data_IF_931319749596
#
_entry.id   IF_931319749596
#
_cell.length_a   1.000
_cell.length_b   1.000
_cell.length_c   1.000
_cell.angle_alpha   90.00
_cell.angle_beta   90.00
_cell.angle_gamma   90.00
#
_symmetry.space_group_name_H-M   'P 1'
#
loop_
_entity.id
_entity.type
_entity.pdbx_description
1 polymer ?
#
# COMPACT_ATOMS: atom_id res chain seq x y z
N UNK A 1 -6.09 24.61 -30.41
CA UNK A 1 -7.60 24.24 -30.36
C UNK A 1 -7.65 23.20 -29.00
N UNK A 2 -7.59 21.72 -29.62
CA UNK A 2 -7.68 20.98 -28.52
C UNK A 2 -7.35 20.92 -26.88
N UNK A 3 -6.13 21.13 -26.79
CA UNK A 3 -5.78 21.86 -24.94
C UNK A 3 -6.67 22.78 -24.70
N UNK A 4 -7.02 23.82 -25.39
CA UNK A 4 -7.73 25.00 -24.85
C UNK A 4 -9.52 24.21 -24.55
N UNK A 5 -10.00 23.19 -25.80
CA UNK A 5 -11.64 22.41 -25.30
C UNK A 5 -11.27 21.30 -24.07
N UNK A 6 -10.38 20.92 -24.10
CA UNK A 6 -10.10 20.04 -22.69
C UNK A 6 -9.96 21.16 -21.05
N UNK A 7 -9.37 22.02 -21.35
CA UNK A 7 -9.16 23.05 -20.11
C UNK A 7 -10.59 22.99 -19.92
N UNK A 8 -11.33 23.77 -20.68
CA UNK A 8 -12.87 24.32 -20.59
C UNK A 8 -14.04 23.17 -20.48
N UNK A 9 -13.73 22.20 -20.71
CA UNK A 9 -14.40 21.26 -20.58
C UNK A 9 -14.42 19.90 -19.40
N UNK A 10 -13.12 20.24 -18.64
CA UNK A 10 -12.47 19.06 -17.73
C UNK A 10 -13.04 18.72 -16.73
N UNK A 11 -13.65 19.94 -15.75
CA UNK A 11 -15.04 19.66 -15.18
C UNK A 11 -16.32 19.00 -14.96
N UNK A 12 -16.63 18.99 -16.35
CA UNK A 12 -17.86 18.29 -17.17
C UNK A 12 -17.97 16.66 -16.77
N UNK A 13 -19.53 16.71 -16.67
CA UNK A 13 -19.78 14.85 -16.79
C UNK A 13 -19.38 14.53 -18.05
N UNK A 14 -17.81 13.36 -18.42
CA UNK A 14 -17.66 13.11 -19.55
C UNK A 14 -18.60 11.97 -20.23
N UNK A 15 -19.46 11.84 -20.09
CA UNK A 15 -20.83 10.97 -20.15
C UNK A 15 -21.67 11.41 -20.96
N UNK A 16 -21.95 13.08 -20.27
CA UNK A 16 -22.74 14.19 -20.87
C UNK A 16 -22.12 14.92 -21.53
N UNK A 17 -20.84 14.63 -21.71
CA UNK A 17 -20.17 15.85 -22.78
C UNK A 17 -19.96 15.00 -24.17
N UNK A 18 -20.16 13.54 -23.98
CA UNK A 18 -20.16 12.53 -25.00
C UNK A 18 -21.04 13.11 -26.10
N UNK A 19 -22.31 12.85 -25.53
CA UNK A 19 -23.05 13.30 -26.10
C UNK A 19 -24.11 14.34 -26.91
N UNK A 20 -23.17 14.89 -26.41
CA UNK A 20 -22.45 16.77 -27.11
C UNK A 20 -21.67 16.68 -28.47
N UNK A 21 -21.13 15.51 -28.55
CA UNK A 21 -19.84 15.67 -29.44
C UNK A 21 -20.02 16.16 -30.95
N UNK A 22 -21.75 15.88 -31.57
CA UNK A 22 -21.78 16.92 -32.90
C UNK A 22 -21.97 18.03 -32.60
N UNK A 23 -21.96 18.42 -31.68
CA UNK A 23 -21.81 20.14 -31.88
C UNK A 23 -20.14 20.94 -31.81
N UNK A 24 -18.99 19.66 -31.80
CA UNK A 24 -18.22 19.99 -32.39
C UNK A 24 -16.98 19.00 -33.17
N UNK A 25 -17.28 19.82 -34.45
CA UNK A 25 -16.95 18.79 -35.25
C UNK A 25 -15.60 18.38 -35.77
N UNK A 26 -14.74 20.06 -35.40
CA UNK A 26 -13.50 19.90 -35.34
C UNK A 26 -12.74 19.52 -34.36
N UNK A 27 -13.88 18.81 -33.18
CA UNK A 27 -12.79 18.23 -32.28
C UNK A 27 -12.50 16.71 -32.02
N UNK A 28 -11.63 16.32 -31.68
CA UNK A 28 -11.38 14.68 -31.70
C UNK A 28 -11.63 14.35 -30.22
N UNK A 29 -13.27 14.48 -29.99
CA UNK A 29 -14.24 14.08 -29.02
C UNK A 29 -13.30 12.36 -28.46
N UNK A 30 -12.81 11.61 -29.08
CA UNK A 30 -12.66 10.64 -28.33
C UNK A 30 -11.33 10.66 -27.47
N UNK A 31 -10.00 11.83 -28.00
CA UNK A 31 -9.25 12.21 -27.40
C UNK A 31 -9.49 12.75 -26.28
N UNK A 32 -10.29 13.90 -26.51
CA UNK A 32 -10.43 14.85 -25.40
C UNK A 32 -11.34 14.00 -24.44
N UNK A 33 -11.54 13.46 -24.59
CA UNK A 33 -12.91 12.83 -23.26
C UNK A 33 -11.83 12.06 -22.87
N UNK A 34 -11.12 10.99 -23.60
CA UNK A 34 -9.70 10.63 -22.32
C UNK A 34 -8.86 11.40 -21.72
N UNK A 35 -8.76 12.49 -22.31
CA UNK A 35 -7.65 13.30 -21.72
C UNK A 35 -8.35 14.30 -20.03
N UNK A 36 -9.58 14.50 -20.62
CA UNK A 36 -10.88 14.57 -19.44
C UNK A 36 -11.21 14.21 -18.24
N UNK A 37 -11.29 12.40 -18.82
CA UNK A 37 -11.24 11.23 -17.75
C UNK A 37 -10.08 11.25 -17.15
N UNK A 38 -8.76 11.13 -18.04
CA UNK A 38 -7.48 11.08 -17.31
C UNK A 38 -7.56 11.92 -15.78
N UNK A 39 -7.48 13.33 -16.54
CA UNK A 39 -7.15 14.47 -15.57
C UNK A 39 -7.88 14.73 -13.97
N UNK A 40 -9.66 14.38 -14.63
CA UNK A 40 -10.42 13.90 -13.38
C UNK A 40 -10.16 13.11 -12.33
N UNK A 41 -9.70 11.98 -12.47
CA UNK A 41 -8.84 10.77 -12.25
C UNK A 41 -7.70 11.14 -11.59
N UNK A 42 -6.71 11.60 -12.12
CA UNK A 42 -5.57 12.32 -11.69
C UNK A 42 -5.57 13.53 -10.37
N UNK A 43 -6.79 14.36 -10.43
CA UNK A 43 -6.84 15.64 -9.51
C UNK A 43 -6.97 14.39 -8.17
N UNK A 44 -7.29 13.24 -7.68
CA UNK A 44 -6.85 12.70 -6.34
C UNK A 44 -6.12 11.75 -6.56
N UNK A 45 -5.38 10.74 -7.49
CA UNK A 45 -4.86 10.29 -7.21
C UNK A 45 -3.10 11.01 -7.65
N UNK A 46 -3.22 11.87 -8.47
CA UNK A 46 -1.94 12.56 -8.67
C UNK A 46 -1.77 13.98 -9.17
N UNK A 47 -2.40 14.61 -7.69
CA UNK A 47 -2.14 16.22 -7.33
C UNK A 47 -1.30 17.23 -7.94
N UNK A 48 0.25 16.51 -8.31
CA UNK A 48 1.31 17.79 -9.08
C UNK A 48 0.97 17.42 -10.67
N UNK A 49 0.46 16.31 -10.44
CA UNK A 49 0.07 15.89 -12.29
C UNK A 49 -0.49 16.60 -13.08
N UNK A 50 -1.81 16.53 -11.97
CA UNK A 50 -3.34 17.07 -12.48
C UNK A 50 -3.02 18.86 -12.20
N UNK A 51 -2.00 19.46 -11.98
CA UNK A 51 -1.62 21.14 -11.89
C UNK A 51 -0.79 21.18 -12.59
N UNK A 52 -0.06 20.51 -13.47
CA UNK A 52 0.59 20.30 -14.38
C UNK A 52 -0.26 20.27 -15.60
N UNK A 53 -0.20 21.40 -16.34
CA UNK A 53 -0.88 22.45 -17.62
C UNK A 53 -0.07 21.08 -19.22
N UNK A 54 -0.77 20.25 -19.76
CA UNK A 54 -0.76 19.69 -20.93
C UNK A 54 -0.07 18.20 -20.94
N UNK A 55 -0.12 17.87 -19.73
CA UNK A 55 0.05 16.17 -19.50
C UNK A 55 -1.07 15.59 -19.91
N UNK A 56 -0.67 14.27 -20.82
CA UNK A 56 -0.63 13.25 -21.48
C UNK A 56 -1.52 12.32 -20.50
N UNK A 57 -2.54 12.09 -20.56
CA UNK A 57 -3.32 11.12 -19.82
C UNK A 57 -3.15 9.67 -20.46
N UNK A 58 -2.78 8.39 -20.08
CA UNK A 58 -3.31 7.37 -20.75
C UNK A 58 -4.41 6.85 -20.93
N UNK A 59 -5.08 5.36 -21.73
CA UNK A 59 -6.38 5.08 -21.56
C UNK A 59 -6.89 4.65 -20.16
N UNK A 60 -7.88 4.85 -19.63
CA UNK A 60 -8.45 4.48 -17.91
C UNK A 60 -7.62 3.16 -17.57
N UNK A 61 -7.28 2.10 -18.56
CA UNK A 61 -6.98 1.12 -17.22
C UNK A 61 -5.32 1.33 -17.22
N UNK A 62 -4.56 2.29 -17.55
CA UNK A 62 -3.52 2.17 -17.15
C UNK A 62 -3.09 3.36 -15.84
N UNK A 63 -4.65 3.92 -16.26
CA UNK A 63 -4.80 5.41 -14.73
C UNK A 63 -5.37 4.80 -13.66
N UNK A 64 -6.17 3.49 -13.46
CA UNK A 64 -6.48 2.66 -12.88
C UNK A 64 -4.74 1.83 -11.76
N UNK A 65 -4.33 0.88 -12.89
CA UNK A 65 -3.53 0.42 -12.42
C UNK A 65 -2.22 0.73 -12.14
N UNK A 66 -1.71 2.80 -12.49
CA UNK A 66 -0.45 3.38 -11.93
C UNK A 66 -0.39 3.70 -10.50
N UNK A 67 0.43 4.06 -9.81
CA UNK A 67 0.66 4.39 -8.81
C UNK A 67 -0.09 5.49 -7.91
N UNK A 68 -0.13 5.72 -6.70
CA UNK A 68 -0.72 6.92 -6.92
C UNK A 68 0.79 7.89 -6.18
N UNK A 69 0.49 9.38 -6.62
CA UNK A 69 1.28 10.02 -5.73
C UNK A 69 2.30 10.12 -4.63
N UNK A 70 0.94 9.12 -3.56
CA UNK A 70 1.58 8.97 -2.36
C UNK A 70 2.71 7.84 -1.97
N UNK A 71 2.17 6.48 -2.75
CA UNK A 71 2.95 5.41 -2.99
C UNK A 71 4.77 5.52 -3.61
N UNK A 72 4.12 6.60 -4.79
CA UNK A 72 5.32 7.20 -5.96
C UNK A 72 6.52 7.73 -4.57
N UNK A 73 5.77 8.77 -4.49
CA UNK A 73 6.66 9.62 -3.22
C UNK A 73 7.33 8.78 -2.10
N UNK A 74 6.88 7.84 -1.27
CA UNK A 74 7.08 6.94 -0.69
C UNK A 74 8.51 6.21 -1.07
N UNK A 75 8.19 5.72 -2.56
CA UNK A 75 9.28 4.44 -3.29
C UNK A 75 10.48 5.93 -3.53
N UNK A 76 10.05 6.87 -3.96
CA UNK A 76 11.22 8.15 -3.74
C UNK A 76 12.03 8.13 -2.59
N UNK A 77 10.98 8.07 -1.37
CA UNK A 77 12.32 8.89 -0.14
C UNK A 77 12.77 7.61 0.07
N UNK A 78 12.72 6.28 0.08
CA UNK A 78 13.23 4.83 0.02
C UNK A 78 14.30 4.73 -0.96
N UNK A 79 14.63 5.07 -1.89
CA UNK A 79 15.60 5.59 -3.15
C UNK A 79 16.50 6.24 -2.30
N UNK A 80 16.52 7.64 -2.20
CA UNK A 80 17.24 8.48 -1.26
C UNK A 80 17.54 8.33 -0.07
N UNK A 81 17.11 7.32 0.41
CA UNK A 81 17.53 7.13 2.07
C UNK A 81 18.72 5.80 1.23
N UNK A 82 18.40 4.54 0.52
CA UNK A 82 19.42 3.52 0.41
C UNK A 82 20.51 3.70 -0.25
N UNK A 83 20.44 4.91 -1.46
CA UNK A 83 21.23 5.05 -2.36
C UNK A 83 22.60 6.22 -1.63
N UNK A 84 23.83 5.53 -1.68
CA UNK A 84 25.11 7.28 -1.72
C UNK A 84 25.33 7.92 -2.92
N UNK A 85 25.21 6.46 -3.62
CA UNK A 85 25.51 6.82 -5.28
C UNK A 85 24.29 7.70 -6.10
N UNK A 86 24.47 8.51 -6.93
CA UNK A 86 23.33 8.94 -7.50
C UNK A 86 23.53 9.20 -9.11
N UNK A 87 24.61 8.28 -9.92
CA UNK A 87 24.51 8.34 -10.79
C UNK A 87 23.46 7.84 -11.99
N UNK A 88 23.11 6.88 -12.39
CA UNK A 88 21.99 6.28 -12.52
C UNK A 88 20.80 5.15 -12.12
N UNK A 89 19.66 6.00 -12.65
CA UNK A 89 18.33 4.73 -12.22
C UNK A 89 17.69 4.39 -13.50
N UNK A 90 17.26 3.07 -13.13
CA UNK A 90 17.01 3.02 -14.47
C UNK A 90 15.35 1.87 -14.31
N UNK A 91 14.32 2.33 -14.78
CA UNK A 91 12.89 1.85 -14.50
C UNK A 91 12.60 0.89 -15.58
N UNK A 92 12.48 -0.31 -15.71
CA UNK A 92 12.80 -1.60 -16.46
C UNK A 92 11.46 -1.89 -16.81
N UNK A 93 10.38 -1.23 -16.25
CA UNK A 93 8.98 -1.38 -16.33
C UNK A 93 7.92 -0.55 -16.25
N UNK A 94 8.51 0.72 -17.12
CA UNK A 94 7.84 2.43 -16.73
C UNK A 94 6.47 2.38 -17.05
N UNK A 95 5.54 1.66 -17.50
CA UNK A 95 4.32 2.13 -17.70
C UNK A 95 3.83 3.78 -18.35
N UNK A 96 2.68 4.19 -16.98
CA UNK A 96 2.53 5.51 -16.99
C UNK A 96 3.68 6.44 -16.83
N UNK A 97 4.54 6.06 -16.12
CA UNK A 97 5.93 6.74 -15.99
C UNK A 97 6.01 7.60 -14.30
N UNK A 98 4.33 7.29 -13.61
CA UNK A 98 4.33 7.97 -12.26
C UNK A 98 5.48 7.51 -11.71
N UNK A 99 5.65 6.28 -10.79
CA UNK A 99 6.86 5.99 -10.19
C UNK A 99 8.38 6.41 -10.82
N UNK A 100 8.59 6.45 -11.93
CA UNK A 100 9.53 6.80 -12.53
C UNK A 100 9.44 8.47 -12.07
N UNK A 101 8.72 9.31 -12.10
CA UNK A 101 8.85 10.80 -12.52
C UNK A 101 9.26 11.14 -10.70
N UNK A 102 8.82 10.15 -9.73
CA UNK A 102 9.37 10.52 -8.35
C UNK A 102 10.36 9.84 -7.98
N UNK A 103 10.63 8.62 -8.01
CA UNK A 103 12.16 7.73 -8.01
C UNK A 103 13.16 8.58 -8.55
N UNK A 104 13.38 8.69 -10.66
CA UNK A 104 14.41 9.21 -10.79
C UNK A 104 14.49 10.54 -10.54
N UNK A 105 14.42 11.95 -9.54
CA UNK A 105 14.31 12.83 -9.26
C UNK A 105 16.06 13.42 -8.60
N UNK A 106 16.16 12.49 -7.75
CA UNK A 106 17.99 12.37 -6.93
C UNK A 106 19.41 11.79 -7.92
N UNK A 107 19.26 11.43 -9.41
CA UNK A 107 19.46 10.98 -10.22
C UNK A 107 20.39 11.59 -11.27
N UNK A 108 21.22 11.60 -11.21
CA UNK A 108 22.35 12.61 -12.51
C UNK A 108 21.17 12.27 -13.91
N UNK A 109 21.39 10.89 -14.34
CA UNK A 109 20.52 10.08 -15.15
C UNK A 109 19.57 9.15 -14.92
N UNK A 110 18.53 9.00 -15.64
CA UNK A 110 17.45 8.06 -15.70
C UNK A 110 16.93 8.06 -16.83
N UNK A 111 17.23 6.42 -16.57
CA UNK A 111 16.46 5.87 -18.00
C UNK A 111 14.66 4.96 -17.62
N UNK A 112 13.77 5.52 -18.47
CA UNK A 112 13.07 4.84 -18.49
C UNK A 112 12.77 3.77 -19.73
N UNK A 113 12.16 2.51 -19.42
CA UNK A 113 12.34 1.74 -20.61
C UNK A 113 10.77 0.94 -20.42
N UNK A 114 9.86 0.89 -21.38
CA UNK A 114 8.62 0.75 -21.94
C UNK A 114 8.63 -0.22 -23.33
N UNK A 115 7.28 -0.64 -23.55
CA UNK A 115 7.27 -1.28 -24.63
C UNK A 115 6.13 -1.20 -25.52
N UNK A 116 5.00 -0.27 -25.12
CA UNK A 116 4.01 0.54 -25.54
C UNK A 116 4.30 1.83 -26.15
N UNK A 117 4.26 2.03 -27.52
CA UNK A 117 4.78 3.54 -27.68
C UNK A 117 3.62 4.54 -27.62
N UNK A 118 2.65 4.31 -27.44
CA UNK A 118 1.86 5.34 -26.68
C UNK A 118 2.03 6.08 -25.36
N UNK A 119 2.46 5.01 -24.51
CA UNK A 119 3.22 5.04 -23.08
C UNK A 119 4.39 6.22 -23.27
N UNK A 120 5.46 5.58 -23.85
CA UNK A 120 6.95 6.28 -24.30
C UNK A 120 6.35 7.91 -24.92
N UNK A 121 5.31 7.76 -26.20
CA UNK A 121 4.71 9.02 -26.48
C UNK A 121 4.71 10.01 -25.64
N UNK A 122 3.34 9.60 -24.22
CA UNK A 122 2.74 10.26 -22.94
C UNK A 122 4.21 10.81 -22.69
N UNK A 123 5.07 9.82 -21.97
CA UNK A 123 5.84 9.57 -21.09
C UNK A 123 7.29 11.20 -21.84
N UNK A 124 7.51 11.09 -22.90
CA UNK A 124 8.40 12.35 -23.31
C UNK A 124 7.90 13.50 -22.84
N UNK A 125 7.02 13.41 -23.45
CA UNK A 125 5.63 14.87 -22.89
C UNK A 125 6.09 15.02 -21.49
N UNK A 126 5.21 13.99 -20.74
CA UNK A 126 4.90 14.57 -19.30
C UNK A 126 5.71 14.61 -18.78
N UNK A 127 7.59 14.29 -18.89
CA UNK A 127 8.82 14.12 -18.08
C UNK A 127 9.18 15.30 -18.45
N UNK A 128 9.34 16.18 -19.76
CA UNK A 128 9.26 17.08 -20.14
C UNK A 128 8.61 18.37 -19.11
N UNK A 129 7.56 18.22 -19.26
CA UNK A 129 6.52 19.27 -18.09
C UNK A 129 6.62 19.17 -16.74
N UNK A 130 7.55 17.74 -16.25
CA UNK A 130 7.61 17.59 -15.17
C UNK A 130 8.84 18.21 -14.77
N UNK A 131 9.61 18.79 -15.62
CA UNK A 131 11.16 19.03 -15.51
C UNK A 131 11.77 17.71 -15.34
N UNK A 132 12.23 16.72 -15.74
CA UNK A 132 12.74 15.70 -15.23
C UNK A 132 13.74 15.38 -16.90
N UNK A 133 14.85 16.45 -17.02
CA UNK A 133 15.39 16.89 -18.01
C UNK A 133 16.67 15.54 -18.10
N UNK A 134 16.95 15.07 -16.77
CA UNK A 134 17.89 13.87 -16.90
C UNK A 134 17.35 12.58 -17.53
N UNK A 135 16.21 12.28 -17.63
CA UNK A 135 15.09 11.42 -17.99
C UNK A 135 15.26 11.18 -19.97
N UNK A 136 15.29 9.80 -20.07
CA UNK A 136 15.41 9.11 -21.01
C UNK A 136 14.48 8.47 -21.42
N UNK A 137 13.74 8.23 -22.04
CA UNK A 137 12.48 7.55 -22.66
C UNK A 137 13.32 6.22 -23.25
N UNK A 138 13.08 5.39 -23.47
CA UNK A 138 13.24 4.05 -24.44
C UNK A 138 12.12 3.12 -24.50
N UNK A 139 11.94 3.21 -25.79
CA UNK A 139 10.97 2.06 -26.35
C UNK A 139 11.46 0.93 -26.89
N UNK A 140 11.14 -0.20 -25.88
CA UNK A 140 11.81 -1.21 -25.78
C UNK A 140 11.40 -2.94 -24.57
N UNK A 141 11.50 -3.53 -25.06
CA UNK A 141 11.67 -4.70 -23.82
C UNK A 141 12.36 -4.22 -22.58
N UNK A 142 11.73 -4.05 -21.50
CA UNK A 142 12.92 -4.21 -20.20
C UNK A 142 13.98 -5.19 -19.76
N UNK A 143 13.51 -6.57 -20.40
CA UNK A 143 14.39 -7.54 -20.08
C UNK A 143 15.70 -7.56 -21.31
N UNK A 144 15.33 -7.10 -22.34
CA UNK A 144 16.59 -6.97 -23.61
C UNK A 144 17.07 -6.09 -23.39
N UNK A 145 16.31 -4.83 -23.06
CA UNK A 145 17.56 -3.60 -22.37
C UNK A 145 18.48 -3.74 -20.97
N UNK A 146 17.92 -4.63 -20.19
CA UNK A 146 18.72 -5.35 -18.95
C UNK A 146 20.09 -6.03 -19.27
N UNK A 147 19.76 -7.27 -20.32
CA UNK A 147 21.17 -7.14 -21.25
C UNK A 147 21.73 -6.60 -21.97
N UNK A 148 21.50 -5.50 -21.76
CA UNK A 148 22.66 -4.67 -22.97
C UNK A 148 22.59 -3.31 -22.01
N UNK A 149 22.45 -3.04 -21.24
CA UNK A 149 22.70 -2.59 -20.19
C UNK A 149 24.41 -2.16 -19.17
N UNK A 150 24.99 -1.35 -19.02
CA UNK A 150 26.06 -1.47 -17.60
C UNK A 150 25.44 -1.39 -16.35
N UNK A 151 26.50 -1.17 -16.02
CA UNK A 151 26.07 -1.40 -14.43
C UNK A 151 25.47 -0.19 -14.08
N UNK A 152 24.61 0.51 -13.19
CA UNK A 152 24.12 1.06 -12.54
C UNK A 152 23.71 1.46 -11.16
N UNK A 153 23.43 2.28 -10.46
CA UNK A 153 23.19 2.64 -9.09
C UNK A 153 22.08 2.22 -8.56
N UNK A 154 21.16 2.15 -9.42
CA UNK A 154 19.55 1.28 -9.01
C UNK A 154 18.76 1.03 -10.16
N UNK A 155 17.90 -0.32 -10.25
CA UNK A 155 16.82 -0.67 -10.57
C UNK A 155 15.74 -0.59 -10.28
N UNK A 156 14.32 0.05 -10.98
CA UNK A 156 13.32 -0.42 -10.33
C UNK A 156 12.66 -1.38 -11.52
N UNK A 157 11.41 -2.71 -10.47
CA UNK A 157 10.35 -3.00 -11.69
C UNK A 157 9.26 -3.05 -10.93
N UNK A 158 7.94 -2.93 -11.48
CA UNK A 158 6.89 -3.33 -11.68
C UNK A 158 6.25 -4.43 -12.40
N UNK A 159 6.45 -5.41 -11.96
CA UNK A 159 6.36 -6.79 -13.02
C UNK A 159 4.58 -6.70 -12.56
N UNK A 160 4.20 -7.09 -14.26
CA UNK A 160 2.85 -7.09 -14.32
C UNK A 160 2.45 -8.55 -14.29
N UNK A 161 0.87 -8.78 -14.02
CA UNK A 161 0.75 -10.62 -13.71
C UNK A 161 0.36 -11.35 -15.28
N UNK A 162 0.78 -11.87 -15.90
CA UNK A 162 0.77 -12.87 -16.79
C UNK A 162 -0.74 -12.70 -17.70
N UNK A 163 -1.55 -13.21 -16.52
CA UNK A 163 -3.09 -13.49 -16.49
C UNK A 163 -3.89 -11.95 -16.92
N UNK A 164 -4.19 -11.41 -17.97
CA UNK A 164 -5.30 -11.02 -18.52
C UNK A 164 -6.35 -11.78 -18.09
N UNK A 165 -6.66 -12.85 -17.65
CA UNK A 165 -8.30 -13.49 -17.49
C UNK A 165 -8.60 -13.94 -15.94
N UNK A 166 -7.44 -12.63 -14.90
CA UNK A 166 -8.02 -12.92 -13.46
C UNK A 166 -8.19 -13.62 -12.65
N UNK A 167 -7.07 -14.87 -12.95
CA UNK A 167 -6.31 -15.79 -12.22
C UNK A 167 -5.76 -14.93 -11.18
N UNK A 168 -6.17 -15.87 -10.04
CA UNK A 168 -4.84 -15.37 -8.74
C UNK A 168 -3.65 -15.35 -8.89
N UNK A 169 -2.49 -14.52 -9.11
CA UNK A 169 -1.37 -14.81 -9.16
C UNK A 169 -0.82 -15.33 -7.64
N UNK A 170 -0.54 -16.24 -7.34
CA UNK A 170 0.33 -17.03 -6.08
C UNK A 170 1.99 -16.72 -6.02
N UNK A 171 3.04 -16.11 -7.21
CA UNK A 171 3.62 -16.75 -6.98
C UNK A 171 4.69 -15.16 -8.04
N UNK A 172 5.55 -14.93 -7.25
CA UNK A 172 6.50 -13.69 -8.30
C UNK A 172 6.37 -14.84 -9.55
N UNK A 173 6.80 -15.39 -9.71
CA UNK A 173 7.29 -16.11 -11.34
C UNK A 173 6.03 -16.44 -11.91
N UNK A 174 4.81 -15.84 -11.01
CA UNK A 174 3.82 -15.59 -12.76
C UNK A 174 3.50 -14.67 -13.03
N UNK A 175 5.12 -13.65 -12.93
CA UNK A 175 4.63 -12.38 -13.43
C UNK A 175 5.39 -11.55 -14.48
N UNK A 176 5.12 -10.81 -15.43
CA UNK A 176 6.05 -10.08 -16.41
C UNK A 176 6.87 -8.79 -16.43
N UNK A 177 8.07 -9.07 -16.16
CA UNK A 177 9.20 -9.84 -16.31
C UNK A 177 9.23 -10.98 -14.90
N UNK A 178 9.93 -11.97 -15.43
CA UNK A 178 10.34 -13.14 -14.34
C UNK A 178 11.42 -12.54 -13.10
N UNK A 179 10.94 -12.18 -12.55
CA UNK A 179 11.91 -11.07 -11.64
C UNK A 179 13.16 -12.15 -10.49
N UNK A 180 12.17 -13.11 -10.51
CA UNK A 180 13.59 -14.63 -9.55
C UNK A 180 14.21 -15.10 -10.97
N UNK A 181 14.27 -15.59 -11.87
CA UNK A 181 14.87 -15.75 -13.04
C UNK A 181 15.92 -14.74 -13.12
N UNK A 182 15.58 -13.63 -13.16
CA UNK A 182 16.64 -12.34 -13.84
C UNK A 182 17.41 -12.13 -12.44
N UNK A 183 16.97 -12.49 -11.11
CA UNK A 183 17.51 -12.06 -9.65
C UNK A 183 18.81 -11.57 -10.25
N UNK A 184 19.80 -12.66 -10.18
CA UNK A 184 20.97 -13.22 -10.43
C UNK A 184 21.75 -11.75 -11.37
N UNK A 185 21.36 -11.45 -12.62
CA UNK A 185 21.57 -10.95 -13.44
C UNK A 185 21.19 -8.84 -13.00
N UNK A 186 20.03 -8.77 -12.22
CA UNK A 186 19.69 -7.63 -11.83
C UNK A 186 20.97 -7.47 -10.88
N UNK A 187 21.54 -8.27 -9.79
CA UNK A 187 22.16 -7.88 -8.84
C UNK A 187 23.50 -7.55 -8.96
N UNK A 188 23.88 -8.28 -10.29
CA UNK A 188 25.25 -7.92 -11.09
C UNK A 188 25.33 -6.39 -11.51
N UNK A 189 24.00 -5.86 -12.24
CA UNK A 189 24.23 -5.13 -12.58
C UNK A 189 23.88 -3.49 -12.08
N UNK A 190 22.99 -4.30 -10.96
CA UNK A 190 23.05 -2.74 -10.04
C UNK A 190 23.07 -2.75 -8.59
N UNK A 191 23.56 -2.11 -7.93
CA UNK A 191 24.09 -2.09 -6.68
C UNK A 191 22.65 -2.14 -5.99
N UNK A 192 21.65 -1.53 -6.20
CA UNK A 192 20.21 -1.35 -5.50
C UNK A 192 19.20 -2.16 -6.94
N UNK A 193 18.27 -2.57 -6.33
CA UNK A 193 16.95 -3.54 -7.06
C UNK A 193 15.74 -3.34 -6.05
N UNK A 194 14.47 -2.36 -6.52
CA UNK A 194 13.81 -2.77 -6.10
C UNK A 194 12.03 -3.13 -7.04
N UNK A 195 11.92 -3.88 -6.21
CA UNK A 195 10.85 -4.64 -7.07
C UNK A 195 9.15 -4.40 -6.00
N UNK A 196 8.59 -3.42 -6.98
CA UNK A 196 7.41 -3.77 -6.62
C UNK A 196 6.16 -4.86 -6.91
N UNK A 197 5.47 -4.72 -6.03
CA UNK A 197 4.84 -6.34 -6.15
C UNK A 197 3.51 -6.29 -5.53
N UNK A 198 2.24 -7.69 -5.83
CA UNK A 198 0.84 -7.22 -5.59
C UNK A 198 1.07 -7.15 -3.86
N UNK A 199 0.11 -6.54 -3.35
CA UNK A 199 -0.14 -6.28 -1.55
C UNK A 199 -0.68 -8.12 -1.49
N UNK A 200 -1.40 -8.54 -2.49
CA UNK A 200 -2.12 -9.92 -2.10
C UNK A 200 -0.87 -11.08 -2.18
N UNK A 201 0.25 -10.79 -2.47
CA UNK A 201 1.77 -11.87 -2.37
C UNK A 201 1.92 -11.96 -1.01
N UNK A 202 2.53 -13.18 -0.36
CA UNK A 202 2.55 -13.00 1.05
C UNK A 202 4.59 -12.59 0.79
N UNK A 203 4.81 -12.07 1.60
CA UNK A 203 5.77 -11.19 1.91
C UNK A 203 6.87 -12.21 2.08
N UNK A 204 6.83 -13.21 2.98
CA UNK A 204 8.03 -14.11 3.53
C UNK A 204 8.10 -15.11 2.17
N UNK A 205 6.97 -15.28 1.53
CA UNK A 205 7.31 -16.51 0.00
C UNK A 205 8.65 -15.58 -0.74
N UNK A 206 7.93 -14.00 -0.51
CA UNK A 206 8.33 -13.36 -1.99
C UNK A 206 9.81 -13.39 -1.49
N UNK A 207 10.02 -13.02 -0.10
CA UNK A 207 11.59 -12.57 0.45
C UNK A 207 12.35 -14.45 0.03
N UNK A 208 11.64 -15.50 0.26
CA UNK A 208 12.38 -17.14 0.05
C UNK A 208 12.71 -17.19 -1.59
N UNK A 209 11.34 -16.30 -2.18
CA UNK A 209 11.50 -16.68 -3.74
C UNK A 209 12.93 -15.48 -4.60
N UNK A 210 12.71 -14.60 -3.95
CA UNK A 210 13.85 -13.98 -4.42
C UNK A 210 15.10 -13.83 -3.35
N UNK A 211 15.68 -14.78 -2.92
CA UNK A 211 16.52 -15.33 -2.22
C UNK A 211 16.67 -14.42 -1.10
N UNK A 212 16.26 -15.31 0.40
CA UNK A 212 16.64 -14.10 1.69
C UNK A 212 18.07 -13.36 1.83
N UNK A 213 19.12 -13.91 1.07
CA UNK A 213 20.46 -13.83 1.68
C UNK A 213 20.99 -11.97 0.64
N UNK A 214 19.98 -11.81 -0.37
CA UNK A 214 20.05 -10.41 -1.37
C UNK A 214 19.40 -9.23 -0.93
N UNK A 215 17.94 -10.03 0.12
CA UNK A 215 16.76 -9.30 0.61
C UNK A 215 17.25 -8.30 1.44
N UNK A 216 17.44 -7.01 1.55
CA UNK A 216 17.95 -6.34 2.34
C UNK A 216 16.44 -5.36 3.30
N UNK A 217 15.68 -4.87 2.58
CA UNK A 217 14.43 -4.31 3.34
C UNK A 217 13.01 -5.25 2.41
N UNK A 218 11.99 -5.28 3.03
CA UNK A 218 10.60 -5.10 2.76
C UNK A 218 9.48 -3.99 3.50
N UNK A 219 9.17 -3.38 2.31
CA UNK A 219 7.94 -2.59 2.46
C UNK A 219 6.22 -2.70 2.45
N UNK A 220 5.67 -3.08 3.43
CA UNK A 220 4.53 -3.05 3.28
C UNK A 220 3.77 -1.74 3.40
N UNK A 221 3.44 -1.37 2.12
CA UNK A 221 2.81 0.13 1.88
C UNK A 221 1.23 0.20 1.95
N UNK A 222 0.80 0.74 3.06
CA UNK A 222 -0.93 0.88 2.77
C UNK A 222 -1.13 2.90 2.48
N UNK A 223 -2.15 2.84 2.05
CA UNK A 223 -2.83 4.53 2.51
C UNK A 223 -4.50 4.27 2.37
N UNK A 224 -4.76 5.38 3.46
CA UNK A 224 -6.09 5.40 4.13
C UNK A 224 -6.55 3.77 4.56
N UNK A 225 -5.69 2.93 5.49
CA UNK A 225 -6.00 1.67 5.42
C UNK A 225 -5.68 0.24 4.82
N UNK A 226 -5.23 0.64 3.66
CA UNK A 226 -5.59 -0.13 2.72
C UNK A 226 -4.25 -0.57 2.08
N UNK A 227 -3.61 -1.83 1.70
CA UNK A 227 -2.83 -2.20 1.78
C UNK A 227 -2.78 -1.66 0.35
N UNK A 228 -1.75 -1.20 -0.66
CA UNK A 228 -1.67 -1.07 -1.67
C UNK A 228 -0.38 -1.64 -2.41
N UNK A 229 0.76 -2.35 -1.80
CA UNK A 229 1.66 -2.25 -2.81
C UNK A 229 2.38 -3.48 -1.47
N UNK A 230 3.74 -4.18 -1.77
CA UNK A 230 4.35 -4.71 -0.90
C UNK A 230 5.56 -4.41 -1.68
N UNK A 231 6.94 -3.50 -1.27
CA UNK A 231 8.34 -3.25 -2.11
C UNK A 231 9.36 -4.05 -1.36
N UNK A 232 10.40 -5.06 -2.13
CA UNK A 232 11.18 -5.37 -2.28
C UNK A 232 12.84 -5.10 -2.28
N UNK A 233 13.34 -5.10 -1.53
CA UNK A 233 14.66 -4.01 -1.88
C UNK A 233 15.92 -5.10 -1.61
N UNK A 234 16.72 -5.31 -2.61
CA UNK A 234 17.44 -6.12 -3.10
C UNK A 234 18.66 -5.46 -3.00
N UNK A 235 20.18 -6.25 -2.74
CA UNK A 235 21.53 -5.86 -3.02
C UNK A 235 22.22 -6.92 -2.84
N UNK A 236 22.99 -6.87 -3.68
CA UNK A 236 24.04 -8.62 -3.88
C UNK A 236 25.57 -7.92 -3.44
N UNK A 237 25.76 -6.59 -3.24
CA UNK A 237 26.92 -6.06 -3.00
C UNK A 237 26.92 -5.46 -1.33
N UNK A 238 25.88 -5.33 -0.67
CA UNK A 238 25.84 -5.08 1.21
C UNK A 238 26.00 -6.50 1.34
N UNK A 239 26.53 -6.42 2.61
CA UNK A 239 26.95 -7.57 3.37
C UNK A 239 25.48 -8.10 4.26
N UNK A 240 25.64 -9.77 3.79
CA UNK A 240 24.40 -9.89 4.40
C UNK A 240 24.02 -9.66 5.71
N UNK A 241 22.62 -9.15 6.65
CA UNK A 241 21.99 -8.24 7.45
C UNK A 241 20.97 -8.88 7.55
N UNK A 242 20.36 -8.66 8.97
CA UNK A 242 18.48 -9.23 8.99
C UNK A 242 17.91 -8.48 8.30
N UNK A 243 16.98 -8.87 8.15
CA UNK A 243 16.04 -7.91 7.10
C UNK A 243 14.83 -7.07 8.45
N UNK A 244 14.95 -5.32 7.37
CA UNK A 244 14.34 -5.06 7.72
C UNK A 244 12.70 -4.93 7.15
N UNK A 245 12.16 -4.37 8.24
CA UNK A 245 10.11 -4.89 7.35
C UNK A 245 9.71 -3.60 8.36
N UNK A 246 9.18 -2.92 6.74
CA UNK A 246 8.69 -1.64 7.32
C UNK A 246 7.27 -1.30 7.19
N UNK A 247 6.17 -1.43 7.86
CA UNK A 247 5.13 -1.48 7.88
C UNK A 247 4.42 0.19 7.94
N UNK A 248 3.94 0.57 6.66
CA UNK A 248 3.57 1.90 5.91
C UNK A 248 1.73 2.30 6.36
N UNK A 249 1.68 3.11 6.93
CA UNK A 249 0.21 3.50 6.74
C UNK A 249 0.09 5.00 6.44
N UNK A 250 -0.20 5.71 5.39
CA UNK A 250 0.28 6.96 5.13
C UNK A 250 1.40 7.81 5.60
N UNK A 251 1.73 8.29 6.79
CA UNK A 251 2.58 9.14 7.42
C UNK A 251 3.09 8.13 8.29
N UNK A 252 2.46 7.49 8.98
CA UNK A 252 2.94 6.28 10.16
C UNK A 252 4.16 5.40 9.74
N UNK A 253 4.73 4.68 10.32
CA UNK A 253 5.96 4.10 10.16
C UNK A 253 6.07 3.24 10.99
N UNK A 254 6.00 1.72 11.23
CA UNK A 254 6.51 1.38 11.66
C UNK A 254 7.28 0.06 11.58
N UNK A 255 8.25 0.07 12.46
CA UNK A 255 9.54 -1.20 11.36
C UNK A 255 10.19 -2.08 12.52
N UNK A 256 10.53 -3.05 11.93
CA UNK A 256 10.96 -4.48 13.04
C UNK A 256 12.06 -4.74 12.06
N UNK A 257 12.66 -5.61 12.87
CA UNK A 257 13.90 -7.33 12.23
C UNK A 257 13.19 -7.96 12.12
N UNK A 258 13.62 -8.78 10.90
CA UNK A 258 12.91 -10.12 10.57
C UNK A 258 13.74 -11.37 11.30
N UNK A 259 12.89 -11.64 12.83
CA UNK A 259 13.30 -12.63 13.88
C UNK A 259 14.01 -14.18 13.04
N UNK A 260 13.61 -14.28 11.86
CA UNK A 260 14.40 -15.48 11.18
C UNK A 260 16.39 -15.53 11.23
N UNK A 261 16.64 -14.80 12.02
CA UNK A 261 17.92 -14.16 11.74
C UNK A 261 18.60 -14.28 13.92
N UNK A 262 16.96 -14.07 14.63
CA UNK A 262 17.60 -14.05 15.90
C UNK A 262 16.98 -15.56 16.49
N UNK A 263 17.97 -16.01 16.69
CA UNK A 263 17.96 -17.55 17.22
C UNK A 263 17.83 -17.80 18.75
N UNK A 264 17.90 -16.85 19.39
CA UNK A 264 17.87 -16.70 20.76
C UNK A 264 16.78 -15.81 21.74
N UNK A 265 15.70 -16.19 22.01
CA UNK A 265 14.97 -15.06 22.87
C UNK A 265 13.61 -15.87 22.39
N UNK A 266 12.61 -16.95 22.57
CA UNK A 266 11.41 -17.05 22.97
C UNK A 266 10.99 -16.88 24.08
N UNK A 267 10.46 -15.31 24.13
CA UNK A 267 9.38 -14.62 25.10
C UNK A 267 8.34 -15.48 24.31
N UNK A 268 7.59 -16.18 24.38
CA UNK A 268 6.51 -16.29 23.45
C UNK A 268 5.74 -15.29 24.09
N UNK A 269 5.34 -14.11 23.79
CA UNK A 269 4.04 -13.11 23.78
C UNK A 269 2.72 -14.08 24.46
N UNK A 270 2.55 -14.32 25.56
CA UNK A 270 1.25 -14.73 25.86
C UNK A 270 0.23 -13.93 25.20
N UNK A 271 -1.40 -14.32 24.99
CA UNK A 271 -2.42 -13.89 25.26
C UNK A 271 -2.87 -13.67 26.41
N UNK A 272 -3.41 -12.08 26.79
CA UNK A 272 -3.75 -12.00 28.18
C UNK A 272 -4.77 -13.33 28.57
N UNK A 273 -4.74 -13.92 29.88
CA UNK A 273 -6.21 -14.83 30.45
C UNK A 273 -7.06 -13.42 31.19
N UNK A 274 -6.36 -12.50 31.39
CA UNK A 274 -8.13 -11.76 31.90
C UNK A 274 -8.64 -10.91 30.86
N UNK A 275 -9.73 -10.61 31.80
CA UNK A 275 -10.50 -10.09 30.53
C UNK A 275 -10.41 -8.61 31.21
N UNK A 276 -10.25 -7.46 29.72
CA UNK A 276 -9.62 -6.24 30.26
C UNK A 276 -10.83 -5.63 31.05
N UNK A 277 -10.53 -4.66 31.51
CA UNK A 277 -11.24 -3.49 32.35
C UNK A 277 -11.44 -2.23 31.72
N UNK A 278 -12.87 -1.79 31.75
CA UNK A 278 -13.34 -0.43 31.94
C UNK A 278 -12.15 0.20 32.43
N UNK A 279 -11.79 1.80 31.33
CA UNK A 279 -10.93 2.00 31.53
C UNK A 279 -9.54 1.90 30.83
N UNK A 280 -9.03 0.91 30.22
CA UNK A 280 -8.19 0.11 29.82
C UNK A 280 -8.49 0.93 28.02
N UNK A 281 -7.12 0.49 27.55
CA UNK A 281 -7.33 1.35 26.18
C UNK A 281 -6.99 0.08 24.87
N UNK A 282 -7.95 0.15 24.45
CA UNK A 282 -7.87 -1.25 23.15
C UNK A 282 -7.42 -0.68 21.66
N UNK A 283 -6.30 -0.89 21.21
CA UNK A 283 -6.19 -1.20 19.93
C UNK A 283 -6.23 -1.96 19.18
N UNK A 284 -6.17 -1.68 17.65
CA UNK A 284 -6.32 -2.10 16.58
C UNK A 284 -5.56 -1.85 15.48
N UNK A 285 -4.51 -2.63 15.31
CA UNK A 285 -3.30 -2.13 14.63
C UNK A 285 -3.84 -1.97 12.59
N UNK A 286 -2.95 -1.18 11.96
CA UNK A 286 -3.77 -0.92 10.78
C UNK A 286 -3.32 -2.02 9.89
N UNK A 287 -3.35 -1.56 8.80
CA UNK A 287 -3.44 -2.47 7.19
C UNK A 287 -1.89 -3.14 7.41
N UNK A 288 -1.21 -2.38 7.35
CA UNK A 288 0.47 -2.62 6.81
C UNK A 288 0.74 -3.71 7.88
N UNK A 289 0.72 -3.28 9.26
CA UNK A 289 0.95 -4.00 10.82
C UNK A 289 0.26 -5.91 10.33
N UNK A 290 -1.39 -5.57 10.08
CA UNK A 290 -1.82 -7.12 10.19
C UNK A 290 -1.49 -7.61 8.82
N UNK A 291 -0.95 -6.87 7.92
CA UNK A 291 -0.32 -7.90 6.78
C UNK A 291 0.87 -7.96 6.77
N UNK A 292 1.91 -7.67 7.75
CA UNK A 292 2.86 -8.08 8.11
C UNK A 292 2.99 -9.29 8.92
N UNK A 293 2.10 -9.53 9.81
CA UNK A 293 1.83 -10.67 11.24
C UNK A 293 2.65 -10.53 11.95
N UNK A 294 3.09 -8.72 12.23
CA UNK A 294 4.70 -8.78 13.51
C UNK A 294 3.38 -8.67 14.66
N UNK A 295 2.87 -9.17 15.10
CA UNK A 295 1.81 -8.76 16.70
C UNK A 295 3.14 -9.25 17.15
N UNK A 296 4.21 -9.93 17.63
CA UNK A 296 5.15 -9.81 18.96
C UNK A 296 6.02 -8.50 18.98
N UNK A 297 6.87 -8.19 17.80
CA UNK A 297 7.52 -7.09 17.97
C UNK A 297 6.08 -5.59 18.35
N UNK A 298 4.83 -5.88 17.86
CA UNK A 298 4.26 -4.63 18.04
C UNK A 298 4.05 -4.85 20.01
N UNK A 299 3.35 -5.89 20.33
CA UNK A 299 3.37 -5.96 21.65
C UNK A 299 5.01 -5.99 23.19
N UNK A 300 6.20 -6.22 21.72
CA UNK A 300 7.51 -5.73 22.90
C UNK A 300 7.37 -4.61 22.92
N UNK A 301 7.25 -3.38 21.06
CA UNK A 301 7.65 -2.25 21.26
C UNK A 301 7.00 -1.39 22.19
N UNK A 302 5.36 -1.86 22.45
CA UNK A 302 4.69 -1.31 22.93
C UNK A 302 4.19 -1.60 24.25
N UNK A 303 4.54 -2.79 25.13
CA UNK A 303 4.30 -3.16 26.17
C UNK A 303 2.91 -3.78 26.57
N UNK A 304 2.45 -4.06 25.69
CA UNK A 304 0.85 -4.51 25.64
C UNK A 304 0.60 -6.04 25.13
N UNK A 305 -0.77 -6.53 25.89
CA UNK A 305 -1.06 -7.98 25.21
C UNK A 305 -2.51 -8.13 24.54
N UNK A 306 -2.45 -9.26 23.56
CA UNK A 306 -2.99 -9.38 22.87
C UNK A 306 -4.34 -10.15 23.51
N UNK A 307 -5.83 -9.71 23.57
CA UNK A 307 -6.99 -10.36 23.94
C UNK A 307 -7.19 -11.90 23.67
N UNK A 308 -6.73 -12.57 21.92
CA UNK A 308 -7.01 -13.65 21.71
C UNK A 308 -5.87 -13.96 20.98
N UNK A 309 -5.29 -14.87 20.12
CA UNK A 309 -4.69 -15.70 19.42
C UNK A 309 -5.11 -15.29 18.56
N UNK A 310 -6.61 -15.36 17.78
CA UNK A 310 -6.75 -14.47 16.23
C UNK A 310 -7.64 -13.40 16.50
N UNK A 311 -7.40 -12.47 17.32
CA UNK A 311 -8.48 -11.68 17.70
C UNK A 311 -7.77 -10.42 16.63
N UNK A 312 -6.43 -10.13 16.74
CA UNK A 312 -5.71 -8.89 16.72
C UNK A 312 -5.89 -7.52 17.18
N UNK A 313 -6.62 -7.60 18.31
CA UNK A 313 -6.82 -6.71 19.01
C UNK A 313 -6.00 -6.65 20.37
N UNK A 314 -5.82 -5.79 20.79
CA UNK A 314 -4.95 -5.48 21.71
C UNK A 314 -4.99 -4.41 23.27
N UNK A 315 -4.70 -4.88 24.01
CA UNK A 315 -5.10 -3.44 25.41
C UNK A 315 -3.48 -3.43 25.99
N UNK A 316 -3.90 -2.01 26.72
CA UNK A 316 -3.01 -1.64 27.44
C UNK A 316 -3.63 -0.77 28.57
N UNK A 317 -3.32 -0.70 29.43
CA UNK A 317 -3.45 0.20 31.21
C UNK A 317 -3.22 1.59 30.79
N UNK A 318 -2.50 2.01 29.54
CA UNK A 318 -1.64 2.93 29.61
C UNK A 318 -2.07 3.91 28.41
N UNK A 319 -2.14 4.99 27.68
CA UNK A 319 -2.67 5.55 26.99
C UNK A 319 -1.09 5.40 25.75
N UNK A 320 -1.20 4.60 24.19
CA UNK A 320 0.12 4.96 23.50
C UNK A 320 -0.25 5.76 22.58
N UNK A 321 -0.01 7.00 22.61
CA UNK A 321 -0.26 7.88 21.51
C UNK A 321 0.36 8.03 20.26
N UNK A 322 1.42 6.76 19.65
CA UNK A 322 2.20 6.33 18.46
C UNK A 322 2.01 5.38 17.88
N UNK A 323 0.78 4.72 18.62
CA UNK A 323 0.49 3.29 18.50
C UNK A 323 -0.30 2.90 16.71
N UNK A 324 0.41 2.40 15.70
CA UNK A 324 0.20 2.64 14.32
C UNK A 324 -1.12 1.66 14.52
N UNK A 325 -2.12 2.58 14.75
CA UNK A 325 -3.58 1.73 14.34
C UNK A 325 -4.28 2.64 14.64
N UNK A 326 -5.79 2.23 14.90
CA UNK A 326 -6.51 2.92 15.67
C UNK A 326 -6.95 2.72 17.35
N UNK A 327 -7.30 3.72 18.12
CA UNK A 327 -6.81 3.72 19.54
C UNK A 327 -8.13 3.74 20.04
N UNK A 328 -8.86 3.32 21.04
CA UNK A 328 -9.56 3.29 21.64
C UNK A 328 -9.88 3.22 22.95
N UNK A 329 -10.82 4.01 24.00
CA UNK A 329 -10.88 3.60 25.57
C UNK A 329 -12.12 2.89 25.52
N UNK A 330 -12.01 1.83 26.53
CA UNK A 330 -12.86 1.04 26.90
C UNK A 330 -13.93 1.48 27.69
N UNK A 331 -15.24 1.74 27.47
CA UNK A 331 -15.92 2.55 28.48
C UNK A 331 -17.29 1.67 29.23
N UNK A 332 -17.45 0.75 28.64
CA UNK A 332 -17.64 -0.99 28.97
C UNK A 332 -17.62 -2.11 28.41
N UNK A 333 -17.60 -3.37 29.53
CA UNK A 333 -17.76 -4.35 28.90
C UNK A 333 -19.08 -5.34 28.98
N UNK A 334 -19.29 -6.50 28.66
CA UNK A 334 -20.15 -7.48 28.92
C UNK A 334 -20.07 -8.55 28.08
N UNK A 335 -20.33 -9.86 28.94
CA UNK A 335 -20.92 -11.00 28.08
C UNK A 335 -21.89 -11.15 27.23
N UNK A 336 -22.25 -11.89 26.50
CA UNK A 336 -22.98 -11.93 25.52
C UNK A 336 -24.61 -11.91 26.46
N UNK A 337 -24.37 -11.96 27.90
CA UNK A 337 -25.67 -12.20 28.62
C UNK A 337 -26.56 -10.87 28.28
N UNK A 338 -27.65 -11.10 28.48
CA UNK A 338 -28.96 -10.16 28.06
C UNK A 338 -29.00 -9.24 29.26
N UNK A 339 -28.81 -9.11 30.08
CA UNK A 339 -28.61 -8.02 31.05
C UNK A 339 -27.71 -7.50 31.05
N UNK A 340 -26.71 -8.06 31.17
CA UNK A 340 -25.47 -7.22 31.02
C UNK A 340 -25.06 -6.33 29.53
N UNK A 341 -25.92 -7.16 28.57
CA UNK A 341 -25.73 -6.24 27.26
C UNK A 341 -26.58 -4.79 27.38
N UNK A 342 -27.93 -5.39 27.84
CA UNK A 342 -28.98 -4.28 28.02
C UNK A 342 -28.49 -3.04 28.79
N UNK A 343 -27.90 -3.87 29.93
CA UNK A 343 -27.08 -2.56 30.97
C UNK A 343 -26.02 -1.81 30.11
N UNK A 344 -24.62 -2.15 29.54
CA UNK A 344 -23.77 -1.45 28.92
C UNK A 344 -24.75 -0.16 27.94
N UNK A 345 -25.76 -1.13 27.07
CA UNK A 345 -25.84 0.07 25.39
C UNK A 345 -28.00 1.00 26.03
N UNK A 346 -27.66 1.18 27.36
CA UNK A 346 -29.02 1.21 27.87
C UNK A 346 -28.96 2.96 26.85
N UNK A 347 -28.27 3.63 26.59
CA UNK A 347 -28.27 4.70 26.08
C UNK A 347 -27.77 4.97 25.10
N UNK A 348 -27.26 4.01 24.31
CA UNK A 348 -26.40 3.68 22.86
C UNK A 348 -27.40 2.92 21.67
N UNK A 349 -28.24 4.11 21.18
CA UNK A 349 -29.01 3.82 19.77
C UNK A 349 -28.22 3.00 18.99
N UNK A 350 -27.08 3.33 18.49
CA UNK A 350 -25.59 3.43 17.40
C UNK A 350 -24.63 3.04 18.10
N UNK A 351 -23.82 2.55 16.91
CA UNK A 351 -22.14 2.19 17.14
C UNK A 351 -21.64 1.98 15.71
N UNK A 352 -20.63 2.07 15.47
CA UNK A 352 -19.72 1.14 14.62
C UNK A 352 -19.36 -0.18 15.26
N UNK A 353 -20.02 -1.07 14.47
CA UNK A 353 -19.49 -2.09 14.86
C UNK A 353 -18.10 -2.95 14.21
N UNK A 354 -17.50 -3.30 15.17
CA UNK A 354 -16.54 -4.62 14.50
C UNK A 354 -16.29 -5.82 15.30
N UNK A 355 -16.46 -6.82 14.48
CA UNK A 355 -15.64 -8.38 14.93
C UNK A 355 -14.74 -8.66 14.54
N UNK A 356 -13.95 -9.82 15.55
CA UNK A 356 -12.86 -10.10 15.81
C UNK A 356 -13.02 -11.44 15.65
N UNK A 357 -12.40 -12.77 15.42
CA UNK A 357 -12.31 -13.77 15.72
C UNK A 357 -13.67 -14.43 16.80
N UNK A 358 -15.08 -13.89 15.85
CA UNK A 358 -15.95 -13.77 17.11
C UNK A 358 -17.46 -14.78 15.67
N UNK A 359 -18.02 -15.59 16.41
CA UNK A 359 -19.10 -16.22 15.85
C UNK A 359 -20.41 -15.93 15.54
N UNK A 360 -20.41 -14.27 15.36
CA UNK A 360 -21.57 -13.99 14.64
C UNK A 360 -20.84 -13.00 13.36
N UNK A 361 -21.18 -12.39 12.44
CA UNK A 361 -21.21 -11.39 11.69
C UNK A 361 -21.07 -9.68 11.99
N UNK A 362 -20.67 -9.07 11.82
CA UNK A 362 -21.17 -7.48 12.11
C UNK A 362 -22.78 -7.45 11.47
N UNK A 363 -23.65 -8.05 10.87
CA UNK A 363 -24.87 -7.61 10.34
C UNK A 363 -25.60 -8.38 11.22
N UNK A 364 -25.38 -10.02 11.67
CA UNK A 364 -26.41 -10.32 12.75
C UNK A 364 -26.10 -9.60 14.25
N UNK A 365 -25.28 -10.02 14.49
CA UNK A 365 -24.69 -9.03 15.64
C UNK A 365 -25.72 -7.76 15.77
N UNK A 366 -25.69 -6.55 15.30
CA UNK A 366 -25.95 -5.45 15.01
C UNK A 366 -27.67 -5.51 15.00
N UNK A 367 -28.31 -6.84 14.35
CA UNK A 367 -29.20 -6.99 14.30
C UNK A 367 -29.64 -7.43 15.64
N UNK A 368 -29.22 -8.26 16.39
CA UNK A 368 -29.45 -9.02 17.42
C UNK A 368 -29.11 -7.90 19.39
N UNK A 369 -28.48 -7.08 18.57
CA UNK A 369 -28.58 -5.71 19.55
C UNK A 369 -29.28 -4.66 19.07
N UNK A 370 -29.99 -4.38 18.25
CA UNK A 370 -30.47 -3.61 17.87
C UNK A 370 -30.14 -2.17 17.92
N UNK A 371 -28.63 -2.31 17.06
CA UNK A 371 -28.12 -1.22 17.26
C UNK A 371 -28.27 -0.82 15.68
N UNK A 372 -27.85 0.65 15.55
CA UNK A 372 -28.09 1.49 14.18
C UNK A 372 -26.76 1.60 13.56
N UNK A 373 -26.07 1.63 12.80
CA UNK A 373 -25.03 1.72 12.70
C UNK A 373 -24.43 3.54 12.55
N UNK A 374 -23.19 3.72 12.80
CA UNK A 374 -22.57 5.25 13.24
C UNK A 374 -22.47 5.37 14.21
N UNK A 375 -22.30 6.86 14.38
CA UNK A 375 -22.13 7.80 15.51
C UNK A 375 -20.75 7.78 16.16
N UNK A 376 -20.80 8.35 17.70
CA UNK A 376 -19.45 8.19 18.17
C UNK A 376 -18.80 6.96 18.74
N UNK A 377 -19.62 5.94 19.21
CA UNK A 377 -19.28 4.54 19.95
C UNK A 377 -19.04 3.40 19.10
N UNK A 378 -18.04 2.56 19.65
CA UNK A 378 -17.72 1.67 19.18
C UNK A 378 -17.62 0.55 19.28
N UNK A 379 -18.59 -0.23 18.52
CA UNK A 379 -18.49 -1.54 19.70
C UNK A 379 -18.05 -2.77 19.27
N UNK A 380 -16.92 -3.31 19.85
CA UNK A 380 -15.70 -4.64 19.27
C UNK A 380 -16.39 -5.75 20.01
N UNK A 381 -16.64 -6.71 19.24
CA UNK A 381 -16.80 -8.35 19.50
C UNK A 381 -16.11 -9.24 19.44
N UNK A 382 -14.98 -9.55 20.50
CA UNK A 382 -14.56 -10.80 20.40
C UNK A 382 -14.40 -12.37 20.82
N UNK A 383 -13.40 -12.83 20.82
CA UNK A 383 -13.01 -14.13 22.19
C UNK A 383 -11.90 -13.99 22.58
N UNK A 384 -12.10 -14.11 23.40
CA UNK A 384 -10.68 -14.38 24.65
C UNK A 384 -9.67 -15.53 24.69
N UNK A 385 -8.64 -15.26 25.13
CA UNK A 385 -7.57 -16.88 24.93
C UNK A 385 -8.41 -17.83 25.33
N UNK A 386 -9.55 -17.45 26.27
CA UNK A 386 -10.03 -18.83 27.25
C UNK A 386 -11.24 -19.35 26.37
N UNK A 387 -11.44 -19.11 25.03
CA UNK A 387 -12.82 -18.96 24.21
C UNK A 387 -13.91 -18.69 24.76
N UNK A 388 -13.97 -17.23 25.98
CA UNK A 388 -14.80 -16.53 26.42
C UNK A 388 -15.32 -15.21 25.10
N UNK A 389 -16.73 -15.25 24.94
CA UNK A 389 -17.16 -14.32 24.02
C UNK A 389 -17.22 -13.03 25.12
N UNK A 390 -16.33 -11.59 23.98
CA UNK A 390 -17.15 -10.49 25.11
C UNK A 390 -17.13 -9.30 23.98
N UNK A 391 -17.84 -8.93 24.75
CA UNK A 391 -17.90 -7.35 23.90
C UNK A 391 -17.50 -6.15 24.93
N UNK A 392 -17.06 -5.10 23.86
CA UNK A 392 -15.98 -4.16 24.36
C UNK A 392 -16.99 -2.93 23.65
N UNK A 393 -17.64 -1.71 24.11
CA UNK A 393 -18.10 -0.30 24.33
C UNK A 393 -17.44 0.60 24.50
N UNK A 394 -16.51 1.46 23.63
CA UNK A 394 -15.24 2.11 23.56
C UNK A 394 -15.75 3.48 22.33
N UNK A 395 -15.17 4.34 22.78
CA UNK A 395 -14.26 5.53 22.24
C UNK A 395 -13.35 5.85 21.80
N UNK A 396 -13.51 6.58 20.34
CA UNK A 396 -12.11 6.41 19.75
C UNK A 396 -11.54 7.72 20.40
N UNK A 397 -10.71 7.48 20.41
CA UNK A 397 -9.22 8.28 20.95
C UNK A 397 -8.35 9.04 19.90
N UNK A 398 -7.70 10.19 19.77
CA UNK A 398 -7.18 11.37 18.65
C UNK A 398 -5.61 10.45 18.75
#
# INVERSE_FOLDING_TARGET
MMQAFIREHREEDVRQLALKGLQYPDVDMAYALQQIAGWQAARKKLPTWAATDGIVYPPHLSMEQCSSEETAGYKARVCERITSRRDTFVDLTGGFGVDFSFMSRPFKQAVYVEQQEHLCEAASVNFRLLGLNQARVVQGDGVDYLHKMGEVCMIYLDPARRNAQGGRTFAISDCTPDVVALRDELLKKAEWVMVKLSPMLDWHKAVSDLGREFVREVHIVSVNNECKELLVVLSGRHPVQPITVFCVNDNNVFSFVDAAFEADGDAAFSATTTIPQPTEFLYEPNASIMKAGCFDALMRRFNMQVLGANSHLFVSPHFIADFPGRRFQISAISSMNKKEVKAMLNSVGQANVAVRNFPLSVAELRKRLKLKDGGSHYLFATTLQKGSHVLMLCEKKA
#
